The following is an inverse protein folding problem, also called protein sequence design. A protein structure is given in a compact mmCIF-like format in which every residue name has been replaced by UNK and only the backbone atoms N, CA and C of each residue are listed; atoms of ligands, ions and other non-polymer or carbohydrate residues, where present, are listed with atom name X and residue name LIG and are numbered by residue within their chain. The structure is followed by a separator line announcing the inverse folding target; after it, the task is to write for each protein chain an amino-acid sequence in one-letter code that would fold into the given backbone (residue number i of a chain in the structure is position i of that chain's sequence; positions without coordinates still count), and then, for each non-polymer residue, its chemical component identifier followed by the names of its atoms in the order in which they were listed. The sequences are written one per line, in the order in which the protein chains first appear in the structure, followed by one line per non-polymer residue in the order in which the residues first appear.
data_IF_554722512873
#
_entry.id   IF_554722512873
#
_cell.length_a   1.000
_cell.length_b   1.000
_cell.length_c   1.000
_cell.angle_alpha   90.00
_cell.angle_beta   90.00
_cell.angle_gamma   90.00
#
_symmetry.space_group_name_H-M   'P 1'
#
loop_
_entity.id
_entity.type
_entity.pdbx_description
1 polymer ?
#
# COMPACT_ATOMS: atom_id res chain seq x y z
N UNK A 1 -27.08 21.74 -40.52
CA UNK A 1 -26.27 21.01 -39.53
C UNK A 1 -25.21 22.18 -38.70
N UNK A 2 -25.28 22.48 -37.60
CA UNK A 2 -24.57 23.68 -37.15
C UNK A 2 -23.51 23.29 -36.79
N UNK A 3 -22.23 24.11 -36.76
CA UNK A 3 -20.77 23.78 -37.07
C UNK A 3 -20.64 23.53 -35.44
N UNK A 4 -21.33 23.69 -34.52
CA UNK A 4 -21.42 23.08 -33.04
C UNK A 4 -21.05 21.76 -32.73
N UNK A 5 -22.02 21.09 -33.31
CA UNK A 5 -22.58 19.90 -33.44
C UNK A 5 -20.88 18.64 -33.81
N UNK A 6 -19.87 19.51 -34.65
CA UNK A 6 -19.23 18.76 -35.24
C UNK A 6 -17.49 19.12 -34.53
N UNK A 7 -17.98 20.12 -33.56
CA UNK A 7 -16.80 20.20 -32.24
C UNK A 7 -17.55 19.13 -31.40
N UNK A 8 -18.01 19.40 -31.03
CA UNK A 8 -18.38 18.28 -29.48
C UNK A 8 -18.26 16.91 -29.84
N UNK A 9 -18.35 16.45 -31.45
CA UNK A 9 -18.29 14.78 -31.71
C UNK A 9 -16.72 14.82 -31.87
N UNK A 10 -15.84 15.67 -32.35
CA UNK A 10 -14.49 15.43 -32.23
C UNK A 10 -13.55 15.63 -30.78
N UNK A 11 -14.17 16.66 -29.91
CA UNK A 11 -13.76 16.38 -28.79
C UNK A 11 -13.87 15.20 -27.74
N UNK A 12 -15.21 14.67 -28.49
CA UNK A 12 -15.54 13.17 -27.71
C UNK A 12 -14.48 12.14 -28.35
N UNK A 13 -14.06 11.70 -29.28
CA UNK A 13 -13.17 11.09 -29.91
C UNK A 13 -12.25 11.31 -29.23
N UNK A 14 -11.51 12.37 -29.14
CA UNK A 14 -10.18 12.53 -28.61
C UNK A 14 -10.04 12.05 -27.23
N UNK A 15 -10.93 12.13 -26.51
CA UNK A 15 -10.98 11.75 -25.19
C UNK A 15 -10.68 10.36 -25.07
N UNK A 16 -11.94 9.73 -25.76
CA UNK A 16 -11.92 8.58 -25.81
C UNK A 16 -10.75 7.83 -26.83
N UNK A 17 -9.87 7.98 -27.67
CA UNK A 17 -8.76 7.27 -27.88
C UNK A 17 -8.05 7.47 -26.81
N UNK A 18 -7.44 8.99 -26.67
CA UNK A 18 -6.33 9.35 -25.64
C UNK A 18 -6.82 8.32 -23.95
N UNK A 19 -8.20 8.00 -23.53
CA UNK A 19 -8.55 6.98 -22.11
C UNK A 19 -7.93 5.76 -23.24
N UNK A 20 -8.28 5.18 -24.20
CA UNK A 20 -7.75 3.98 -24.86
C UNK A 20 -6.14 3.82 -25.03
N UNK A 21 -5.73 4.46 -25.44
CA UNK A 21 -4.00 4.74 -25.02
C UNK A 21 -3.54 4.69 -23.94
N UNK A 22 -4.18 5.62 -23.32
CA UNK A 22 -3.86 5.37 -21.58
C UNK A 22 -3.93 4.15 -21.04
N UNK A 23 -5.35 3.35 -21.44
CA UNK A 23 -5.32 2.25 -20.74
C UNK A 23 -4.26 0.99 -21.48
N UNK A 24 -4.24 1.21 -22.80
CA UNK A 24 -3.22 0.36 -23.32
C UNK A 24 -2.18 0.47 -23.12
N UNK A 25 -1.55 1.55 -22.56
CA UNK A 25 -0.51 1.94 -22.23
C UNK A 25 -0.56 1.17 -20.65
N UNK A 26 -1.44 1.16 -20.05
CA UNK A 26 -1.19 0.35 -18.85
C UNK A 26 -0.97 -0.71 -18.66
N UNK A 27 -1.13 -1.98 -19.64
CA UNK A 27 -1.12 -3.24 -19.74
C UNK A 27 -0.18 -3.41 -19.85
N UNK A 28 0.90 -2.24 -20.96
CA UNK A 28 2.30 -2.95 -20.84
C UNK A 28 3.27 -2.33 -20.26
N UNK A 29 2.90 -1.27 -19.37
CA UNK A 29 3.99 -1.22 -18.46
C UNK A 29 3.82 -2.13 -16.66
N UNK A 30 5.56 -2.48 -16.75
CA UNK A 30 5.80 -3.35 -15.58
C UNK A 30 5.11 -2.69 -14.69
N UNK A 31 4.87 -3.37 -13.90
CA UNK A 31 4.30 -2.78 -12.30
C UNK A 31 5.75 -2.94 -11.10
N UNK A 32 5.75 -1.54 -10.71
CA UNK A 32 7.16 -1.92 -10.09
C UNK A 32 7.20 -2.04 -8.27
N UNK A 33 7.77 -2.41 -7.61
CA UNK A 33 7.36 -3.21 -6.59
C UNK A 33 8.36 -2.90 -5.21
N UNK A 34 8.47 -2.45 -4.37
CA UNK A 34 9.57 -2.37 -3.25
C UNK A 34 9.04 -3.24 -2.62
N UNK A 35 9.56 -4.64 -2.23
CA UNK A 35 8.98 -5.37 -0.67
C UNK A 35 10.33 -4.52 0.29
N UNK A 36 10.25 -4.46 1.33
CA UNK A 36 10.45 -3.71 2.39
C UNK A 36 10.70 -4.65 3.34
N UNK A 37 11.73 -5.28 4.01
CA UNK A 37 11.48 -5.85 5.79
C UNK A 37 12.43 -5.63 6.42
N UNK A 38 12.52 -5.08 7.83
CA UNK A 38 13.45 -5.18 9.02
C UNK A 38 14.37 -5.67 8.90
N UNK A 39 14.18 -7.06 8.59
CA UNK A 39 15.33 -8.53 8.73
C UNK A 39 16.10 -8.14 9.54
N UNK A 40 15.47 -8.48 10.89
CA UNK A 40 15.83 -8.59 12.21
C UNK A 40 15.86 -10.20 12.65
N UNK A 41 14.86 -10.51 12.70
CA UNK A 41 14.55 -11.77 13.09
C UNK A 41 15.19 -13.21 12.45
N UNK A 42 15.75 -13.15 10.77
CA UNK A 42 16.43 -13.76 10.02
C UNK A 42 17.84 -13.78 10.28
N UNK A 43 18.02 -12.40 11.29
CA UNK A 43 19.72 -12.25 11.39
C UNK A 43 20.32 -13.09 13.03
N UNK A 44 19.27 -13.01 13.88
CA UNK A 44 19.14 -13.10 15.85
C UNK A 44 18.30 -14.30 15.85
N UNK A 45 17.59 -14.97 14.88
CA UNK A 45 17.21 -16.49 15.55
C UNK A 45 16.83 -17.40 14.48
N UNK A 46 17.68 -18.45 14.93
CA UNK A 46 18.17 -19.38 13.57
C UNK A 46 16.80 -20.41 13.47
N UNK A 47 15.55 -20.24 13.87
CA UNK A 47 14.48 -21.11 13.99
C UNK A 47 13.81 -20.22 12.16
N UNK A 48 13.77 -18.54 12.62
CA UNK A 48 13.59 -17.95 11.53
C UNK A 48 14.73 -17.75 10.13
N UNK A 49 15.64 -17.90 10.73
CA UNK A 49 16.62 -17.86 9.53
C UNK A 49 16.90 -19.39 8.75
N UNK A 50 16.38 -20.33 9.54
CA UNK A 50 16.41 -21.65 8.95
C UNK A 50 14.81 -21.88 8.15
N UNK A 51 13.74 -21.14 8.02
CA UNK A 51 12.77 -20.85 7.39
C UNK A 51 12.67 -20.07 6.18
N UNK A 52 13.46 -18.69 6.61
CA UNK A 52 13.62 -17.57 5.35
C UNK A 52 15.42 -17.56 5.05
N UNK A 53 15.93 -18.13 4.37
CA UNK A 53 17.80 -18.24 4.41
C UNK A 53 18.16 -17.05 3.45
N UNK A 54 17.20 -16.48 2.67
CA UNK A 54 16.97 -15.04 1.75
C UNK A 54 16.38 -14.45 2.41
N UNK A 55 15.65 -14.22 3.35
CA UNK A 55 14.83 -12.77 4.59
C UNK A 55 13.29 -13.24 3.92
N UNK A 56 12.62 -12.91 4.52
CA UNK A 56 11.20 -12.59 4.44
C UNK A 56 10.67 -11.85 3.34
N UNK A 57 11.40 -10.73 2.86
CA UNK A 57 11.35 -10.09 1.31
C UNK A 57 11.81 -10.65 0.77
N UNK A 58 12.84 -11.47 0.73
CA UNK A 58 13.02 -12.14 -0.87
C UNK A 58 11.74 -13.52 -0.84
N UNK A 59 11.66 -14.17 -0.37
CA UNK A 59 9.87 -15.37 -0.16
C UNK A 59 8.77 -13.91 -0.79
N UNK A 60 8.80 -13.00 0.12
CA UNK A 60 7.57 -12.00 -0.42
C UNK A 60 8.09 -11.64 -2.40
N UNK A 61 9.31 -11.31 -2.39
CA UNK A 61 9.55 -10.99 -3.95
C UNK A 61 9.57 -12.11 -4.67
N UNK A 62 9.85 -13.29 -4.29
CA UNK A 62 9.55 -14.43 -5.28
C UNK A 62 8.11 -15.05 -5.44
N UNK A 63 7.36 -14.57 -4.29
CA UNK A 63 5.39 -14.94 -4.55
C UNK A 63 5.35 -13.91 -5.55
N UNK A 64 5.49 -12.74 -5.78
CA UNK A 64 4.74 -11.77 -6.46
C UNK A 64 5.60 -12.05 -7.82
N UNK A 65 6.71 -12.46 -8.34
CA UNK A 65 7.62 -12.90 -9.82
C UNK A 65 5.94 -13.79 -10.00
N UNK A 66 5.78 -14.26 -9.38
CA UNK A 66 5.05 -15.99 -10.22
C UNK A 66 3.26 -15.34 -10.95
N UNK A 67 3.86 -15.60 -12.22
CA UNK A 67 2.59 -15.27 -13.19
C UNK A 67 2.45 -13.82 -13.54
N UNK A 68 3.42 -12.42 -12.90
CA UNK A 68 2.99 -11.22 -13.46
C UNK A 68 4.31 -10.38 -13.79
N UNK A 69 3.59 -9.48 -14.61
CA UNK A 69 4.58 -8.71 -15.64
C UNK A 69 4.83 -7.31 -14.34
N UNK A 70 5.63 -7.87 -13.28
CA UNK A 70 6.18 -7.42 -11.75
C UNK A 70 7.34 -7.08 -12.29
N UNK A 71 8.16 -5.68 -11.97
CA UNK A 71 9.41 -5.63 -11.51
C UNK A 71 9.83 -5.96 -9.80
N UNK A 72 10.51 -6.34 -9.04
CA UNK A 72 10.54 -6.35 -7.67
C UNK A 72 12.07 -6.10 -7.37
N UNK A 73 11.83 -5.47 -6.98
CA UNK A 73 13.17 -4.64 -6.18
C UNK A 73 13.19 -5.18 -4.05
N UNK A 74 14.02 -5.36 -3.68
CA UNK A 74 14.04 -5.85 -1.71
C UNK A 74 14.58 -4.88 -1.59
N UNK A 75 14.49 -4.41 -0.17
CA UNK A 75 15.20 -3.20 0.55
C UNK A 75 14.73 -3.69 2.10
N UNK A 76 16.04 -3.42 2.83
CA UNK A 76 15.96 -3.89 4.59
C UNK A 76 16.17 -2.73 5.10
N UNK A 77 16.22 -2.60 6.51
CA UNK A 77 16.36 -1.82 7.34
C UNK A 77 17.81 -1.30 7.80
N UNK A 78 18.15 -2.37 7.63
CA UNK A 78 20.25 -1.77 7.51
C UNK A 78 20.85 -1.58 5.97
N UNK A 79 20.02 -1.18 5.23
CA UNK A 79 20.67 -0.65 3.62
C UNK A 79 20.69 0.84 3.99
N UNK A 80 21.41 1.37 3.16
CA UNK A 80 21.41 3.24 3.17
C UNK A 80 20.44 3.47 3.18
N UNK A 81 19.84 4.73 4.01
CA UNK A 81 18.61 4.78 4.10
C UNK A 81 17.37 4.35 3.94
N UNK A 82 17.58 2.86 4.36
CA UNK A 82 16.88 1.50 4.70
C UNK A 82 16.82 0.84 3.82
N UNK A 83 17.37 1.37 1.87
CA UNK A 83 16.99 1.13 1.12
C UNK A 83 15.98 1.72 0.51
N UNK A 84 15.23 2.83 0.87
CA UNK A 84 13.91 3.67 0.61
C UNK A 84 14.57 5.31 -0.32
N UNK A 85 15.61 5.93 -0.49
CA UNK A 85 16.28 6.67 -1.26
C UNK A 85 15.02 7.15 -2.13
N UNK A 86 15.21 8.86 -2.31
CA UNK A 86 13.86 9.78 -3.11
C UNK A 86 14.02 8.91 -4.43
N UNK A 87 15.05 8.33 -5.14
CA UNK A 87 15.35 7.84 -6.48
C UNK A 87 14.25 6.24 -6.35
N UNK A 88 14.65 5.85 -5.51
CA UNK A 88 13.83 4.57 -5.22
C UNK A 88 12.43 4.39 -5.22
N UNK A 89 12.20 5.28 -4.25
CA UNK A 89 10.54 5.57 -4.23
C UNK A 89 9.96 6.05 -5.67
N UNK A 90 11.09 6.93 -5.97
CA UNK A 90 9.92 7.33 -7.52
C UNK A 90 9.57 6.45 -8.89
N UNK A 91 10.78 5.31 -8.30
CA UNK A 91 10.38 3.82 -9.35
C UNK A 91 9.46 2.76 -8.20
N UNK A 92 8.71 3.23 -7.10
CA UNK A 92 7.74 2.82 -6.95
C UNK A 92 6.40 2.85 -6.85
N UNK A 93 6.04 1.28 -7.73
CA UNK A 93 4.27 1.85 -7.43
C UNK A 93 3.41 1.60 -6.51
N UNK A 94 4.15 0.48 -6.15
CA UNK A 94 3.86 -0.22 -4.23
C UNK A 94 4.89 -0.92 -3.69
N UNK A 95 5.22 -0.10 -2.47
CA UNK A 95 5.57 -0.84 -1.86
C UNK A 95 4.90 -1.68 -0.36
N UNK A 96 5.33 -2.92 -0.17
CA UNK A 96 4.88 -3.38 0.87
C UNK A 96 5.83 -3.39 2.03
N UNK A 97 5.48 -3.23 3.19
CA UNK A 97 6.44 -3.51 4.21
C UNK A 97 5.87 -4.58 5.72
N UNK A 98 7.02 -4.85 5.93
CA UNK A 98 7.05 -6.01 6.87
C UNK A 98 7.87 -5.91 8.17
N UNK A 99 7.51 -5.29 9.09
CA UNK A 99 8.57 -5.23 10.20
C UNK A 99 7.28 -5.02 11.85
N UNK A 100 8.44 -5.87 12.46
CA UNK A 100 7.90 -6.18 14.17
C UNK A 100 8.78 -5.44 14.87
N UNK A 101 10.22 -6.03 15.35
CA UNK A 101 10.45 -5.31 16.57
C UNK A 101 11.60 -4.19 16.20
N UNK A 102 11.77 -3.70 15.59
CA UNK A 102 12.52 -2.59 15.00
C UNK A 102 12.32 -1.76 14.25
N UNK A 103 10.77 -1.41 14.75
CA UNK A 103 9.64 0.11 14.37
C UNK A 103 10.27 1.10 14.63
N UNK A 104 10.96 1.32 15.89
CA UNK A 104 11.71 2.76 16.11
C UNK A 104 13.02 2.90 15.84
N UNK A 105 13.74 1.64 14.75
CA UNK A 105 14.64 2.25 14.21
C UNK A 105 14.60 2.90 12.74
N UNK A 106 13.39 2.91 12.32
CA UNK A 106 13.32 3.48 11.18
C UNK A 106 13.44 4.89 11.27
N UNK A 107 14.07 5.87 10.45
CA UNK A 107 14.54 7.04 10.66
C UNK A 107 13.33 7.89 10.35
N UNK A 108 12.83 8.93 10.94
CA UNK A 108 12.07 10.00 10.70
C UNK A 108 11.80 10.70 9.28
N UNK A 109 12.98 11.06 8.96
CA UNK A 109 12.60 11.58 7.40
C UNK A 109 12.49 10.42 6.49
N UNK A 110 12.89 8.76 6.38
CA UNK A 110 12.33 8.28 5.76
C UNK A 110 10.92 7.93 5.82
N UNK A 111 10.60 7.97 6.92
CA UNK A 111 8.91 7.40 7.39
C UNK A 111 8.31 9.03 6.47
N UNK A 112 8.37 10.00 7.08
CA UNK A 112 7.70 11.45 6.00
C UNK A 112 7.82 10.86 4.65
N UNK A 113 9.05 10.58 4.03
CA UNK A 113 9.37 10.45 2.73
C UNK A 113 8.22 9.57 2.06
N UNK A 114 8.17 8.26 2.83
CA UNK A 114 6.92 7.32 2.34
C UNK A 114 5.86 7.73 2.44
N UNK A 115 5.42 8.48 3.59
CA UNK A 115 3.88 9.10 3.54
C UNK A 115 3.95 9.67 2.56
N UNK A 116 5.00 10.55 2.18
CA UNK A 116 4.78 11.30 0.82
C UNK A 116 4.32 10.88 -0.20
N UNK A 117 5.41 10.23 -0.36
CA UNK A 117 4.81 9.05 -2.11
C UNK A 117 3.85 8.55 -1.60
N UNK A 118 3.18 8.10 -0.61
CA UNK A 118 1.88 7.30 -0.68
C UNK A 118 1.12 8.11 -0.86
N UNK A 119 0.45 9.52 -0.06
CA UNK A 119 -0.20 10.47 -0.33
C UNK A 119 -0.30 10.78 -1.91
N UNK A 120 0.94 11.04 -2.84
CA UNK A 120 0.75 11.10 -4.35
C UNK A 120 0.44 9.76 -5.32
N UNK A 121 0.19 9.14 -4.72
CA UNK A 121 -0.45 7.47 -5.23
C UNK A 121 -0.06 6.53 -5.11
N UNK A 122 1.81 6.28 -4.73
CA UNK A 122 2.36 5.15 -4.04
C UNK A 122 1.18 4.14 -3.57
N UNK A 123 1.16 2.97 -3.47
CA UNK A 123 0.09 1.73 -3.04
C UNK A 123 1.58 1.32 -1.56
N UNK A 124 -0.10 1.34 -0.36
CA UNK A 124 1.08 0.80 0.55
C UNK A 124 0.59 -0.68 1.50
N UNK A 125 0.74 -1.59 1.36
CA UNK A 125 0.60 -3.19 1.81
C UNK A 125 1.69 -2.85 3.42
N UNK A 126 0.91 -2.99 4.36
CA UNK A 126 1.31 -3.30 5.87
C UNK A 126 1.19 -4.81 5.96
N UNK A 127 2.23 -5.49 6.19
CA UNK A 127 2.12 -7.01 6.43
C UNK A 127 2.19 -6.89 7.96
N UNK A 128 1.26 -8.15 8.86
CA UNK A 128 1.56 -8.55 9.98
C UNK A 128 1.53 -7.77 10.88
N UNK A 129 2.37 -7.77 11.76
CA UNK A 129 2.99 -7.13 12.98
C UNK A 129 3.47 -5.12 12.26
N UNK A 130 3.38 -4.91 11.01
CA UNK A 130 3.59 -3.88 10.85
C UNK A 130 2.49 -2.81 11.10
N UNK A 131 1.59 -3.04 11.46
CA UNK A 131 0.68 -2.04 12.44
C UNK A 131 1.00 -1.21 13.27
N UNK A 132 2.16 -1.56 13.88
CA UNK A 132 2.72 -0.66 15.11
C UNK A 132 3.91 -0.20 14.41
N UNK A 133 3.80 -0.14 12.62
CA UNK A 133 4.82 0.62 12.26
C UNK A 133 4.65 2.37 12.33
N UNK A 134 5.58 2.96 12.62
CA UNK A 134 5.58 4.72 12.28
C UNK A 134 4.68 4.95 11.47
N UNK A 135 4.43 4.39 9.81
CA UNK A 135 4.42 4.92 8.82
C UNK A 135 3.07 4.21 8.90
N UNK A 136 2.56 3.50 9.27
CA UNK A 136 0.98 2.85 9.24
C UNK A 136 0.24 3.48 10.40
N UNK A 137 0.89 3.89 11.76
CA UNK A 137 0.22 4.73 12.76
C UNK A 137 -0.71 6.20 12.17
N UNK A 138 0.68 6.72 11.31
CA UNK A 138 0.63 7.91 11.00
C UNK A 138 -0.20 8.33 10.11
N UNK A 139 -0.99 7.46 8.85
CA UNK A 139 -1.80 7.03 8.11
C UNK A 139 -2.88 6.72 8.72
N UNK A 140 -3.01 6.01 9.62
CA UNK A 140 -4.56 5.79 10.63
C UNK A 140 -4.67 6.73 11.49
N UNK A 141 -3.74 7.65 12.06
CA UNK A 141 -4.05 8.40 13.20
C UNK A 141 -4.66 7.93 14.37
N UNK A 142 -4.44 6.61 14.60
CA UNK A 142 -4.50 6.18 15.96
C UNK A 142 -3.22 5.11 16.42
N UNK A 143 -3.35 4.44 17.65
CA UNK A 143 -2.68 3.79 18.20
C UNK A 143 -1.97 2.40 17.42
N UNK A 144 -3.39 1.79 16.30
CA UNK A 144 -2.84 0.82 15.99
C UNK A 144 -2.59 -0.65 16.56
N UNK A 145 -3.03 -0.07 17.92
CA UNK A 145 -3.11 -1.36 19.16
C UNK A 145 -4.26 -2.78 18.62
N UNK A 146 -3.71 -3.61 19.30
CA UNK A 146 -4.47 -4.83 19.00
C UNK A 146 -4.25 -5.50 20.16
N UNK A 147 -5.11 -6.89 20.47
CA UNK A 147 -4.68 -8.07 21.43
C UNK A 147 -4.01 -8.89 20.31
N UNK A 148 -3.24 -10.29 21.07
CA UNK A 148 -1.74 -10.61 20.37
C UNK A 148 -1.95 -12.41 21.14
N UNK A 149 -2.04 -13.41 20.63
CA UNK A 149 -1.62 -14.18 21.24
C UNK A 149 -0.66 -15.51 20.41
N UNK A 150 0.66 -15.67 20.96
CA UNK A 150 1.52 -16.79 20.35
C UNK A 150 1.87 -18.05 21.01
N UNK A 151 0.48 -18.76 19.85
CA UNK A 151 0.61 -20.07 20.52
C UNK A 151 0.44 -21.60 19.25
N UNK A 152 0.44 -20.43 18.21
CA UNK A 152 0.64 -21.60 16.89
C UNK A 152 -0.50 -21.94 16.37
N UNK A 153 -2.15 -21.38 16.82
CA UNK A 153 -3.05 -22.11 16.52
C UNK A 153 -3.48 -21.93 15.02
N UNK A 154 -4.18 -22.68 14.44
CA UNK A 154 -5.21 -22.24 13.30
C UNK A 154 -5.61 -21.38 13.37
N UNK A 155 -5.38 -20.54 11.91
CA UNK A 155 -6.33 -19.81 11.40
C UNK A 155 -6.96 -19.85 10.37
N UNK A 156 -8.22 -19.56 10.45
CA UNK A 156 -8.88 -19.43 9.07
C UNK A 156 -9.61 -17.98 8.92
N UNK A 157 -8.90 -17.67 7.37
CA UNK A 157 -9.09 -16.36 6.83
C UNK A 157 -10.88 -16.55 6.03
N UNK A 158 -11.68 -15.80 6.53
CA UNK A 158 -13.18 -15.51 5.48
C UNK A 158 -13.07 -14.60 4.97
N UNK A 159 -13.57 -14.79 3.19
CA UNK A 159 -13.14 -13.82 2.21
C UNK A 159 -14.98 -12.93 2.60
N UNK A 160 -14.52 -11.75 3.43
CA UNK A 160 -16.04 -10.93 3.59
C UNK A 160 -16.79 -9.91 2.22
N UNK A 161 -15.20 -9.73 1.55
CA UNK A 161 -15.85 -8.93 0.05
C UNK A 161 -15.43 -9.66 -1.24
N UNK A 162 -16.08 -10.52 -1.26
CA UNK A 162 -15.66 -11.52 -2.96
C UNK A 162 -15.59 -10.97 -4.03
N UNK A 163 -16.33 -9.81 -3.90
CA UNK A 163 -16.25 -8.73 -5.23
C UNK A 163 -14.48 -8.08 -5.24
N UNK A 164 -14.47 -8.08 -4.30
CA UNK A 164 -13.04 -6.75 -3.89
C UNK A 164 -12.24 -7.70 -4.56
N UNK A 165 -11.16 -6.72 -6.10
CA UNK A 165 -9.91 -7.66 -6.82
C UNK A 165 -8.76 -8.24 -5.68
N UNK A 166 -8.56 -8.06 -4.26
CA UNK A 166 -7.74 -8.61 -4.10
C UNK A 166 -8.35 -10.35 -3.57
N UNK A 167 -9.68 -10.26 -3.46
CA UNK A 167 -9.99 -11.91 -3.16
C UNK A 167 -9.81 -12.64 -4.50
N UNK A 168 -9.85 -12.13 -5.38
CA UNK A 168 -9.81 -12.84 -6.56
C UNK A 168 -9.31 -14.34 -6.98
N UNK A 169 -9.85 -15.41 -7.17
CA UNK A 169 -9.06 -16.80 -6.90
C UNK A 169 -9.05 -17.25 -5.34
N UNK A 170 -9.60 -16.59 -4.50
CA UNK A 170 -9.58 -17.31 -2.92
C UNK A 170 -11.24 -17.89 -3.12
N UNK A 171 -11.28 -19.02 -2.52
CA UNK A 171 -12.25 -19.58 -1.97
C UNK A 171 -13.10 -18.76 -1.48
N UNK A 172 -14.43 -18.98 -0.71
CA UNK A 172 -14.61 -18.79 0.36
C UNK A 172 -14.42 -18.39 1.78
N UNK A 173 -12.92 -19.13 2.35
CA UNK A 173 -12.24 -19.45 3.15
C UNK A 173 -10.89 -20.28 2.80
N UNK A 174 -9.73 -19.95 3.29
CA UNK A 174 -8.78 -20.57 3.70
C UNK A 174 -7.90 -20.51 5.26
N UNK A 175 -7.30 -21.97 5.11
CA UNK A 175 -6.79 -22.36 6.67
C UNK A 175 -5.18 -21.94 6.07
N UNK A 176 -4.52 -21.80 7.61
CA UNK A 176 -3.53 -21.71 8.09
C UNK A 176 -2.95 -22.60 9.04
N UNK A 177 -2.50 -23.28 9.03
CA UNK A 177 -1.93 -24.72 9.58
C UNK A 177 -1.64 -23.77 11.47
N UNK A 178 -0.40 -23.51 11.22
CA UNK A 178 -0.30 -22.12 12.68
C UNK A 178 0.31 -20.99 12.65
N UNK A 179 -0.07 -20.38 12.98
CA UNK A 179 -0.42 -18.60 13.16
C UNK A 179 0.05 -18.30 14.49
N UNK A 180 0.42 -16.71 14.32
CA UNK A 180 -0.31 -15.75 15.84
C UNK A 180 -1.12 -15.61 15.89
N UNK A 181 -2.39 -15.13 16.80
CA UNK A 181 -3.38 -14.86 16.72
C UNK A 181 -3.50 -13.46 17.05
N UNK A 182 -4.21 -12.81 16.20
CA UNK A 182 -4.65 -11.50 16.68
C UNK A 182 -5.81 -11.22 16.70
N UNK A 183 -6.88 -10.30 17.72
CA UNK A 183 -8.10 -10.39 18.13
C UNK A 183 -8.14 -8.61 18.15
N UNK A 184 -9.50 -8.52 18.28
CA UNK A 184 -10.04 -7.30 18.44
C UNK A 184 -10.26 -6.84 20.04
N UNK A 185 -10.55 -5.62 20.13
CA UNK A 185 -10.56 -4.23 19.42
C UNK A 185 -8.88 -3.82 18.68
N UNK A 186 -9.26 -4.02 17.16
CA UNK A 186 -8.18 -3.63 16.50
C UNK A 186 -8.41 -1.62 16.50
N UNK A 187 -7.46 -0.92 16.92
CA UNK A 187 -7.42 0.43 17.50
C UNK A 187 -6.95 1.37 16.06
N UNK A 188 -7.84 1.11 15.03
CA UNK A 188 -7.86 1.48 13.84
C UNK A 188 -9.07 2.55 13.21
N UNK A 189 -8.38 3.54 12.16
CA UNK A 189 -10.29 4.23 11.85
C UNK A 189 -10.98 3.30 11.01
N UNK A 190 -12.29 3.22 10.79
CA UNK A 190 -13.12 2.73 10.53
C UNK A 190 -12.49 2.56 8.90
N UNK A 191 -12.58 0.99 8.29
CA UNK A 191 -11.54 0.96 7.13
C UNK A 191 -12.55 1.11 5.95
N UNK A 192 -12.23 1.67 4.56
CA UNK A 192 -13.11 1.46 3.24
C UNK A 192 -13.71 0.62 3.49
N UNK A 193 -12.80 -0.92 2.95
CA UNK A 193 -13.66 -2.53 2.71
C UNK A 193 -12.75 -3.09 3.89
N UNK A 194 -13.21 -4.12 4.63
CA UNK A 194 -13.26 -5.32 4.95
C UNK A 194 -12.98 -6.41 3.69
N UNK A 195 -11.93 -6.64 3.84
CA UNK A 195 -11.84 -7.89 2.57
C UNK A 195 -11.80 -9.08 3.04
N UNK A 196 -10.95 -9.27 4.19
CA UNK A 196 -10.91 -10.52 4.74
C UNK A 196 -11.31 -10.12 6.84
N UNK A 197 -12.34 -11.45 7.24
CA UNK A 197 -11.58 -11.65 8.84
C UNK A 197 -11.14 -12.98 9.04
N UNK A 198 -10.27 -12.59 9.90
CA UNK A 198 -9.38 -14.31 10.68
C UNK A 198 -10.52 -14.57 11.68
N UNK A 199 -11.04 -16.06 11.60
CA UNK A 199 -11.09 -16.55 13.04
C UNK A 199 -9.83 -17.91 13.66
N UNK A 200 -9.73 -17.32 14.49
CA UNK A 200 -8.65 -18.52 15.54
C UNK A 200 -8.92 -19.57 16.10
N UNK A 201 -8.37 -20.24 16.46
CA UNK A 201 -8.62 -21.83 16.90
C UNK A 201 -9.41 -21.56 18.61
N UNK A 202 -8.57 -21.07 19.16
CA UNK A 202 -9.15 -20.19 20.37
C UNK A 202 -10.55 -19.55 20.37
N UNK A 203 -10.86 -19.30 19.16
CA UNK A 203 -12.13 -18.40 19.22
C UNK A 203 -11.88 -16.75 18.77
N UNK A 204 -10.88 -16.22 19.12
CA UNK A 204 -11.12 -15.41 18.75
C UNK A 204 -11.48 -14.69 17.47
N UNK A 205 -11.55 -13.77 16.72
CA UNK A 205 -11.79 -12.64 15.39
C UNK A 205 -11.43 -11.71 15.15
N UNK A 206 -10.35 -11.13 14.30
CA UNK A 206 -9.71 -9.96 13.63
C UNK A 206 -10.25 -9.67 12.10
N UNK A 207 -10.38 -8.44 12.47
CA UNK A 207 -10.43 -7.53 10.76
C UNK A 207 -9.00 -7.99 10.13
N UNK A 208 -8.53 -8.85 9.59
CA UNK A 208 -7.40 -9.86 8.88
C UNK A 208 -6.79 -9.13 8.00
N UNK A 209 -7.97 -8.43 6.93
CA UNK A 209 -7.94 -7.51 5.72
C UNK A 209 -8.12 -6.35 5.59
N UNK A 210 -7.76 -5.65 5.39
CA UNK A 210 -8.69 -3.92 5.55
C UNK A 210 -7.82 -3.02 4.61
N UNK A 211 -8.96 -2.02 3.67
CA UNK A 211 -8.06 -0.99 2.86
C UNK A 211 -9.26 0.07 3.65
N UNK A 212 -7.66 1.40 2.92
CA UNK A 212 -8.11 2.73 3.42
C UNK A 212 -7.90 3.51 1.80
N UNK A 213 -8.32 4.44 1.70
CA UNK A 213 -7.56 5.59 0.63
C UNK A 213 -7.04 6.58 1.35
N UNK A 214 -5.53 7.03 1.55
CA UNK A 214 -5.14 8.55 2.05
C UNK A 214 -4.41 9.08 0.97
N UNK A 215 -4.97 10.58 0.68
CA UNK A 215 -4.15 11.23 -0.66
C UNK A 215 -4.81 10.34 -1.71
N UNK A 216 -3.86 10.10 -2.73
CA UNK A 216 -4.22 9.23 -3.63
C UNK A 216 -3.69 7.76 -3.37
N UNK A 217 -3.17 7.52 -2.54
CA UNK A 217 -2.54 6.09 -2.08
C UNK A 217 -3.41 5.61 -1.69
N UNK A 218 -3.40 4.31 -2.53
CA UNK A 218 -4.32 2.98 -1.79
C UNK A 218 -3.63 1.97 -0.54
N UNK A 219 -4.23 1.59 0.62
CA UNK A 219 -3.52 0.93 1.73
C UNK A 219 -4.20 -0.39 1.78
N UNK A 220 -3.33 -1.09 1.87
CA UNK A 220 -4.05 -2.46 2.47
C UNK A 220 -3.02 -3.28 3.42
N UNK A 221 -3.86 -3.41 4.68
CA UNK A 221 -3.07 -4.37 6.08
C UNK A 221 -4.03 -5.61 5.99
N UNK A 222 -2.60 -6.67 5.84
CA UNK A 222 -2.55 -8.14 5.99
C UNK A 222 -2.09 -8.44 7.06
N UNK A 223 -3.29 -9.21 7.98
CA UNK A 223 -2.58 -9.95 9.17
C UNK A 223 -1.74 -10.88 8.89
N UNK A 224 -2.10 -12.28 7.99
CA UNK A 224 -1.74 -12.93 8.13
C UNK A 224 -0.20 -12.84 8.06
N UNK A 225 1.09 -13.82 8.40
CA UNK A 225 2.58 -13.62 8.06
C UNK A 225 3.71 -12.94 9.22
N UNK A 226 3.70 -14.05 10.37
CA UNK A 226 3.96 -14.57 11.94
C UNK A 226 5.47 -15.13 10.73
N UNK A 227 6.33 -14.35 11.51
CA UNK A 227 7.71 -15.24 11.08
C UNK A 227 7.96 -16.50 11.68
N UNK A 228 7.73 -16.90 12.52
CA UNK A 228 8.14 -17.74 13.10
C UNK A 228 7.21 -19.45 12.60
N UNK A 229 6.42 -19.37 11.54
CA UNK A 229 5.40 -20.14 10.76
C UNK A 229 5.66 -19.79 9.48
N UNK A 230 5.27 -20.75 8.76
CA UNK A 230 5.58 -21.14 6.76
C UNK A 230 4.74 -20.24 6.45
N UNK A 231 3.57 -18.69 6.79
CA UNK A 231 3.09 -18.40 6.37
C UNK A 231 2.80 -17.71 4.90
N UNK A 232 3.83 -17.21 4.64
CA UNK A 232 4.76 -16.66 3.50
C UNK A 232 4.18 -17.63 2.20
N UNK A 233 5.04 -18.97 2.87
CA UNK A 233 4.50 -20.01 1.40
C UNK A 233 2.99 -20.55 1.48
N UNK A 234 2.18 -20.41 2.25
CA UNK A 234 0.62 -20.32 2.17
C UNK A 234 0.05 -19.80 0.41
N UNK A 235 -0.10 -20.85 -0.28
CA UNK A 235 -0.70 -20.54 -2.01
C UNK A 235 -1.21 -19.46 -1.76
N UNK A 236 -2.47 -19.28 -0.82
CA UNK A 236 -3.67 -18.08 -0.89
C UNK A 236 -3.25 -16.87 -0.12
N UNK A 237 -2.12 -17.18 0.69
CA UNK A 237 -1.40 -16.13 1.17
C UNK A 237 -0.71 -15.75 -0.17
N UNK A 238 0.19 -15.98 -0.68
CA UNK A 238 0.60 -15.82 -1.89
C UNK A 238 0.06 -15.02 -3.25
N UNK A 239 -1.58 -15.50 -3.12
CA UNK A 239 -2.45 -14.90 -4.22
C UNK A 239 -3.24 -13.66 -3.53
N UNK A 240 -3.22 -13.69 -2.23
CA UNK A 240 -3.66 -12.22 -2.17
C UNK A 240 -2.37 -11.01 -2.01
N UNK A 241 -1.28 -11.36 -1.81
CA UNK A 241 -0.59 -10.31 -1.92
C UNK A 241 -0.07 -10.35 -3.63
N UNK A 242 -0.02 -10.76 -4.22
CA UNK A 242 -0.16 -10.81 -5.62
C UNK A 242 -1.61 -9.96 -6.59
N UNK A 243 -2.45 -9.91 -5.94
CA UNK A 243 -3.88 -9.25 -5.47
C UNK A 243 -3.64 -8.12 -5.44
N UNK A 244 -3.00 -8.02 -3.91
CA UNK A 244 -2.91 -6.29 -3.21
C UNK A 244 -2.04 -5.82 -3.81
N UNK A 245 -0.82 -5.91 -4.39
CA UNK A 245 0.15 -5.25 -5.04
C UNK A 245 -0.59 -4.29 -6.47
N UNK A 246 -1.46 -5.39 -7.41
CA UNK A 246 -1.89 -5.04 -8.61
C UNK A 246 -3.12 -3.89 -8.05
N UNK A 247 -3.78 -4.26 -6.76
CA UNK A 247 -5.34 -3.48 -6.76
C UNK A 247 -4.55 -1.95 -6.18
N UNK A 248 -3.19 -2.06 -5.76
CA UNK A 248 -2.56 -1.03 -4.78
C UNK A 248 -1.76 -0.13 -5.82
N UNK A 249 -1.82 -0.13 -6.97
CA UNK A 249 -1.41 0.02 -7.98
C UNK A 249 -1.83 1.63 -8.25
N UNK A 250 -1.17 2.38 -8.61
CA UNK A 250 -1.84 3.92 -9.12
C UNK A 250 -2.23 3.85 -10.06
N UNK A 251 -3.69 4.55 -9.56
CA UNK A 251 -4.80 4.70 -10.83
C UNK A 251 -4.44 5.56 -11.75
N UNK A 252 -3.86 5.24 -13.32
CA UNK A 252 -3.43 6.67 -14.44
C UNK A 252 -2.68 7.34 -14.20
N UNK A 253 -2.10 8.28 -15.27
CA UNK A 253 -1.12 8.91 -15.25
C UNK A 253 -0.63 9.62 -13.25
N UNK A 254 0.12 9.12 -13.06
CA UNK A 254 0.77 9.46 -11.85
C UNK A 254 0.83 11.24 -11.41
N UNK A 255 -0.50 11.44 -11.33
CA UNK A 255 -0.55 12.85 -10.76
C UNK A 255 0.11 12.85 -9.39
N UNK A 256 0.98 13.44 -9.46
CA UNK A 256 1.58 14.04 -8.07
C UNK A 256 0.57 15.18 -7.66
N UNK A 257 -0.16 14.96 -6.27
CA UNK A 257 -0.49 16.35 -6.30
C UNK A 257 0.68 17.50 -5.36
N UNK A 258 1.19 18.00 -6.73
CA UNK A 258 1.79 19.13 -5.89
C UNK A 258 1.17 20.22 -5.83
N UNK A 259 -0.66 20.19 -5.89
CA UNK A 259 -1.54 21.63 -5.73
C UNK A 259 -1.08 22.18 -6.74
N UNK A 260 -1.28 22.24 -8.31
CA UNK A 260 -0.73 22.75 -9.06
C UNK A 260 -1.02 24.50 -8.95
N UNK A 261 -0.14 24.95 -8.45
CA UNK A 261 0.02 26.25 -8.21
C UNK A 261 -0.44 27.34 -9.65
N UNK A 262 -1.51 27.74 -9.29
CA UNK A 262 -1.94 28.26 -10.51
C UNK A 262 -1.50 29.71 -10.46
N UNK A 263 -0.58 30.28 -11.22
CA UNK A 263 0.25 31.59 -10.70
C UNK A 263 -1.20 32.32 -10.60
N UNK A 264 -0.55 33.56 -9.87
CA UNK A 264 -1.69 34.75 -9.32
C UNK A 264 -2.41 35.37 -10.56
N UNK A 265 -1.27 35.44 -11.80
CA UNK A 265 -1.94 36.47 -12.83
C UNK A 265 -2.57 35.46 -13.66
N UNK A 266 -2.86 34.21 -13.43
CA UNK A 266 -3.82 34.01 -13.91
C UNK A 266 -4.90 33.18 -13.71
N UNK A 267 -5.71 34.59 -12.82
CA UNK A 267 -7.21 34.64 -12.13
C UNK A 267 -8.14 34.15 -13.45
N UNK A 268 -9.04 33.54 -13.05
CA UNK A 268 -10.17 33.25 -13.77
C UNK A 268 -11.03 33.86 -14.71
N UNK A 269 -10.79 34.88 -14.07
CA UNK A 269 -11.52 36.52 -14.73
C UNK A 269 -11.08 37.27 -14.06
N UNK A 270 -10.97 38.56 -14.66
CA UNK A 270 -10.38 39.90 -14.38
C UNK A 270 -10.64 40.14 -12.78
N UNK A 271 -9.92 40.24 -12.54
CA UNK A 271 -10.01 40.79 -10.43
C UNK A 271 -8.76 42.28 -10.59
N UNK A 272 -9.46 43.13 -9.96
CA UNK A 272 -9.17 44.24 -9.30
C UNK A 272 -9.23 44.16 -8.21
N UNK A 273 -7.74 43.88 -7.31
CA UNK A 273 -7.49 44.27 -6.10
C UNK A 273 -7.96 45.05 -5.39
N UNK A 274 -8.65 44.89 -4.47
CA UNK A 274 -9.48 45.57 -3.57
C UNK A 274 -9.45 45.56 -1.94
N UNK A 275 -8.51 46.41 -1.61
CA UNK A 275 -8.39 46.71 -0.53
C UNK A 275 -6.44 46.08 0.04
N UNK A 276 -6.10 45.88 1.46
CA UNK A 276 -4.76 45.87 1.64
C UNK A 276 -4.50 44.72 1.58
N UNK A 277 -3.25 44.07 1.28
CA UNK A 277 -2.32 42.84 1.42
C UNK A 277 -1.91 42.89 2.47
N UNK A 278 -2.33 41.17 3.07
CA UNK A 278 -1.56 40.95 4.63
C UNK A 278 -0.20 39.77 4.34
N UNK A 279 -0.48 39.06 3.11
CA UNK A 279 0.60 38.29 2.84
C UNK A 279 1.39 38.33 1.20
N UNK A 280 2.04 38.33 1.26
CA UNK A 280 3.44 38.71 0.14
C UNK A 280 3.22 37.44 -1.16
N UNK A 281 3.54 38.07 -2.29
CA UNK A 281 3.96 36.83 -3.12
C UNK A 281 5.06 36.36 -2.61
N UNK A 282 4.75 34.91 -3.18
CA UNK A 282 5.55 33.65 -2.55
C UNK A 282 6.00 33.06 -1.33
N UNK A 283 4.87 33.28 -0.78
CA UNK A 283 4.67 32.66 0.65
C UNK A 283 3.93 31.55 0.30
N UNK A 284 4.26 30.22 0.94
CA UNK A 284 3.47 29.03 0.34
C UNK A 284 2.41 29.24 0.83
N UNK A 285 1.37 28.81 -0.46
CA UNK A 285 -0.10 28.84 -0.89
C UNK A 285 -1.20 30.07 -1.37
N UNK A 286 0.08 31.13 -1.08
CA UNK A 286 -0.32 32.02 -1.89
C UNK A 286 -0.16 32.38 -3.26
N UNK A 287 -1.78 32.63 -3.82
CA UNK A 287 -2.22 32.43 -4.66
C UNK A 287 -2.65 34.04 -5.60
#
# INVERSE_FOLDING_TARGET
MSLTSLRFHSVKRRVAAADTAALQFRMSAQLRVTVWNENVHEKKNPVVAKMYPKGMHSCIADALKIGNNVEVRTATLHDPEHGLTEKVLEQTDVLTWWGHVAHGEVADAIVDRVIKRIWQGMGFIALHSSHYSKIFKCLMGTSCSLTWREAGEKERVWVCNPAHPIARGINRYFEIENSEMYGEPFAIPAPDEIVFISWFEGGDVFRSGCTWKRGNGKIFYFAPGHEMYPVLFNPNVQIVLRNAVRWAAPDAARWIDSCPQIPISEACEPLEQKGPRMHKEGEEGYR
#
